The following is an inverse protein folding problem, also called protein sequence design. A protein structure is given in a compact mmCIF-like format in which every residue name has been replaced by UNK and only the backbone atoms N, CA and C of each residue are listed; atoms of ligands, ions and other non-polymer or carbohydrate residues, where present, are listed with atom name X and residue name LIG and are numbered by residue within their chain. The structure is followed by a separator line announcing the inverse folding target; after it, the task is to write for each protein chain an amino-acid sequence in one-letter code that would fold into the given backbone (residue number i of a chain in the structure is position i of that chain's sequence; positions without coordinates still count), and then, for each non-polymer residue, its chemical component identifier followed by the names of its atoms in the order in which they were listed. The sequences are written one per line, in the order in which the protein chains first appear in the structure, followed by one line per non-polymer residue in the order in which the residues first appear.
data_IF_033130501395
#
_entry.id   IF_033130501395
#
_cell.length_a   1.000
_cell.length_b   1.000
_cell.length_c   1.000
_cell.angle_alpha   90.00
_cell.angle_beta   90.00
_cell.angle_gamma   90.00
#
_symmetry.space_group_name_H-M   'P 1'
#
loop_
_entity.id
_entity.type
_entity.pdbx_description
1 polymer ?
#
# COMPACT_ATOMS: atom_id res chain seq x y z
N UNK A 1 -19.32 22.22 33.13
CA UNK A 1 -19.58 22.69 32.10
C UNK A 1 -19.39 21.19 31.45
N UNK A 2 -20.80 20.79 30.45
CA UNK A 2 -20.77 19.37 29.62
C UNK A 2 -19.87 19.41 28.49
N UNK A 3 -18.90 19.14 28.22
CA UNK A 3 -18.20 19.21 27.19
C UNK A 3 -19.31 17.78 26.14
N UNK A 4 -19.74 18.47 24.97
CA UNK A 4 -20.19 17.56 24.04
C UNK A 4 -19.05 17.20 23.34
N UNK A 5 -19.43 16.02 23.96
CA UNK A 5 -18.55 15.02 22.79
C UNK A 5 -18.65 14.52 20.94
N UNK A 6 -18.09 15.64 20.55
CA UNK A 6 -17.77 15.59 18.84
C UNK A 6 -17.77 14.20 18.67
N UNK A 7 -18.62 13.61 18.49
CA UNK A 7 -18.44 12.29 17.94
C UNK A 7 -18.50 12.88 15.84
N UNK A 8 -16.64 12.52 15.96
CA UNK A 8 -16.44 12.54 14.52
C UNK A 8 -17.14 12.03 13.06
N UNK A 9 -17.37 12.76 12.64
CA UNK A 9 -18.41 11.77 11.22
C UNK A 9 -17.46 10.85 10.96
N UNK A 10 -18.26 9.28 10.72
CA UNK A 10 -17.76 8.12 10.11
C UNK A 10 -18.01 8.70 8.50
N UNK A 11 -16.94 8.13 8.11
CA UNK A 11 -16.75 8.30 6.69
C UNK A 11 -17.59 7.37 6.05
N UNK A 12 -18.58 7.31 5.58
CA UNK A 12 -19.71 6.27 4.54
C UNK A 12 -18.56 5.96 3.38
N UNK A 13 -18.96 4.71 3.23
CA UNK A 13 -18.62 3.54 2.12
C UNK A 13 -18.64 4.68 0.90
N UNK A 14 -19.62 5.31 0.91
CA UNK A 14 -19.98 5.72 -0.43
C UNK A 14 -18.59 7.07 -0.82
N UNK A 15 -17.97 7.48 0.17
CA UNK A 15 -17.08 8.43 0.14
C UNK A 15 -15.53 7.69 -0.03
N UNK A 16 -15.37 6.33 0.61
CA UNK A 16 -14.33 5.91 0.55
C UNK A 16 -14.06 5.38 -0.62
N UNK A 17 -14.77 5.03 -1.88
CA UNK A 17 -14.51 4.98 -2.98
C UNK A 17 -13.67 5.77 -4.24
N UNK A 18 -13.98 7.09 -3.60
CA UNK A 18 -13.51 8.44 -4.32
C UNK A 18 -12.01 8.01 -3.84
N UNK A 19 -11.21 7.68 -2.14
CA UNK A 19 -9.79 7.58 -2.05
C UNK A 19 -9.27 6.72 -3.20
N UNK A 20 -10.30 5.96 -4.29
CA UNK A 20 -9.09 5.24 -4.90
C UNK A 20 -8.91 6.41 -6.53
N UNK A 21 -7.63 6.40 -7.04
CA UNK A 21 -7.32 6.79 -7.98
C UNK A 21 -8.27 6.16 -9.22
N UNK A 22 -8.57 7.05 -10.15
CA UNK A 22 -9.25 6.75 -11.45
C UNK A 22 -9.02 5.37 -12.71
N UNK A 23 -7.53 5.91 -12.50
CA UNK A 23 -6.75 4.74 -13.27
C UNK A 23 -6.52 3.45 -13.24
N UNK A 24 -6.55 3.51 -11.73
CA UNK A 24 -6.49 1.86 -10.72
C UNK A 24 -7.85 0.76 -12.00
N UNK A 25 -8.58 1.26 -12.34
CA UNK A 25 -9.66 1.23 -12.45
C UNK A 25 -10.11 0.16 -13.68
N UNK A 26 -9.52 1.35 -14.59
CA UNK A 26 -9.17 0.84 -16.12
C UNK A 26 -8.15 -0.68 -16.50
N UNK A 27 -7.61 -0.62 -15.61
CA UNK A 27 -7.04 -2.04 -15.62
C UNK A 27 -6.83 -3.15 -15.11
N UNK A 28 -6.64 -4.59 -15.64
CA UNK A 28 -6.86 -5.67 -14.61
C UNK A 28 -5.65 -5.33 -13.29
N UNK A 29 -5.94 -5.12 -12.39
CA UNK A 29 -4.95 -4.02 -11.98
C UNK A 29 -4.53 -5.15 -10.41
N UNK A 30 -5.66 -6.18 -9.91
CA UNK A 30 -6.32 -6.55 -8.84
C UNK A 30 -6.88 -7.83 -9.01
N UNK A 31 -6.24 -8.63 -8.01
CA UNK A 31 -6.84 -9.83 -8.17
C UNK A 31 -8.63 -9.97 -7.80
N UNK A 32 -9.03 -11.14 -7.89
CA UNK A 32 -11.01 -10.44 -8.01
C UNK A 32 -11.45 -11.73 -7.28
N UNK A 33 -12.67 -12.30 -7.26
CA UNK A 33 -13.56 -13.22 -6.50
C UNK A 33 -13.05 -13.68 -6.00
N UNK A 34 -12.92 -14.99 -5.81
CA UNK A 34 -12.86 -15.99 -4.42
C UNK A 34 -11.52 -16.60 -4.23
N UNK A 35 -10.19 -15.39 -5.32
CA UNK A 35 -8.77 -15.19 -5.25
C UNK A 35 -8.43 -14.08 -4.08
N UNK A 36 -9.43 -13.14 -4.12
CA UNK A 36 -9.20 -11.94 -3.60
C UNK A 36 -9.97 -12.25 -1.97
N UNK A 37 -11.06 -13.16 -1.81
CA UNK A 37 -11.64 -12.91 -0.66
C UNK A 37 -10.34 -14.12 0.41
N UNK A 38 -9.79 -15.35 -0.28
CA UNK A 38 -9.14 -15.88 0.11
C UNK A 38 -7.74 -15.18 0.35
N UNK A 39 -6.58 -13.92 -0.15
CA UNK A 39 -6.21 -13.21 0.23
C UNK A 39 -6.48 -12.27 1.55
N UNK A 40 -7.67 -12.16 1.79
CA UNK A 40 -8.11 -10.89 2.53
C UNK A 40 -8.41 -11.80 4.14
N UNK A 41 -8.81 -13.13 3.43
CA UNK A 41 -9.07 -13.50 4.62
C UNK A 41 -7.51 -13.96 5.45
N UNK A 42 -6.60 -14.44 4.73
CA UNK A 42 -5.40 -15.04 5.19
C UNK A 42 -4.92 -13.70 5.91
N UNK A 43 -5.26 -12.87 5.13
CA UNK A 43 -4.01 -11.40 5.58
C UNK A 43 -5.09 -11.10 7.17
N UNK A 44 -6.30 -11.12 7.27
CA UNK A 44 -7.16 -11.23 8.58
C UNK A 44 -6.89 -12.00 9.73
N UNK A 45 -6.34 -13.95 9.47
CA UNK A 45 -6.08 -14.33 10.43
C UNK A 45 -4.41 -13.37 11.18
N UNK A 46 -3.64 -13.12 10.04
CA UNK A 46 -2.48 -12.48 10.58
C UNK A 46 -2.49 -11.71 11.42
N UNK A 47 -2.93 -10.40 10.68
CA UNK A 47 -3.96 -9.58 11.74
C UNK A 47 -4.35 -9.59 13.36
N UNK A 48 -5.38 -10.52 13.27
CA UNK A 48 -6.12 -10.89 14.37
C UNK A 48 -4.59 -11.86 15.44
N UNK A 49 -3.39 -12.45 15.07
CA UNK A 49 -2.72 -12.89 15.37
C UNK A 49 -2.09 -11.46 16.25
N UNK A 50 -1.47 -10.80 15.43
CA UNK A 50 -0.73 -9.35 16.15
C UNK A 50 -1.17 -8.54 16.37
N UNK A 51 -2.95 -8.76 16.75
CA UNK A 51 -3.67 -7.76 17.70
C UNK A 51 -3.97 -6.61 17.32
N UNK A 52 -3.82 -6.72 15.92
CA UNK A 52 -3.95 -5.40 14.91
C UNK A 52 -5.55 -5.29 14.63
N UNK A 53 -5.96 -4.21 14.53
CA UNK A 53 -7.34 -3.28 13.62
C UNK A 53 -6.86 -2.79 12.20
N UNK A 54 -7.44 -3.45 10.90
CA UNK A 54 -7.41 -2.54 9.94
C UNK A 54 -8.35 -1.48 9.44
N UNK A 55 -8.36 -0.34 9.19
CA UNK A 55 -9.18 0.25 8.58
C UNK A 55 -10.14 -0.45 7.93
N UNK A 56 -11.88 0.47 8.29
CA UNK A 56 -12.83 -0.60 7.96
C UNK A 56 -13.23 -0.16 6.28
N UNK A 57 -12.04 -0.16 5.51
CA UNK A 57 -11.93 0.01 4.00
C UNK A 57 -12.05 -1.04 3.35
N UNK A 58 -12.69 -0.77 1.81
CA UNK A 58 -12.03 -1.64 0.47
C UNK A 58 -10.83 -1.73 0.50
N UNK A 59 -9.85 -2.80 0.44
CA UNK A 59 -8.85 -2.98 0.62
C UNK A 59 -8.71 -3.22 -0.96
N UNK A 60 -7.59 -2.68 -1.77
CA UNK A 60 -6.90 -2.91 -2.58
C UNK A 60 -5.98 -3.86 -2.70
N UNK A 61 -6.12 -4.87 -3.99
CA UNK A 61 -5.13 -6.39 -3.31
C UNK A 61 -4.20 -6.12 -5.13
N UNK A 62 -3.45 -5.52 -5.90
CA UNK A 62 -2.86 -5.59 -6.87
C UNK A 62 -1.95 -6.53 -7.34
N UNK A 63 -2.14 -6.98 -8.25
CA UNK A 63 -0.83 -7.52 -8.96
C UNK A 63 -0.49 -7.21 -9.57
N UNK A 64 -0.37 -5.87 -9.90
CA UNK A 64 -0.23 -4.92 -11.40
C UNK A 64 0.15 -5.32 -12.57
N UNK A 65 -0.77 -6.13 -13.20
CA UNK A 65 -1.44 -6.64 -13.97
C UNK A 65 -0.29 -7.97 -14.69
N UNK A 66 0.60 -8.03 -13.24
CA UNK A 66 1.67 -9.37 -13.76
C UNK A 66 0.98 -10.42 -12.95
N UNK A 67 -0.64 -10.86 -12.99
CA UNK A 67 -0.70 -12.04 -12.10
C UNK A 67 -0.43 -12.98 -11.65
N UNK A 68 0.74 -12.81 -10.77
CA UNK A 68 1.45 -13.71 -9.68
C UNK A 68 1.28 -13.26 -8.28
N UNK A 69 -0.18 -12.12 -8.31
CA UNK A 69 -0.56 -11.76 -6.62
C UNK A 69 0.60 -12.83 -5.72
N UNK A 70 0.54 -13.20 -5.32
CA UNK A 70 1.45 -14.06 -3.98
C UNK A 70 3.31 -13.52 -4.42
N UNK A 71 3.76 -13.39 -5.70
CA UNK A 71 5.02 -13.26 -5.04
C UNK A 71 5.34 -11.61 -5.42
N UNK A 72 3.82 -11.41 -6.75
CA UNK A 72 4.34 -9.58 -6.79
C UNK A 72 2.60 -8.54 -6.36
N UNK A 73 2.78 -8.17 -5.49
CA UNK A 73 1.59 -7.59 -5.04
C UNK A 73 1.95 -7.27 -3.39
N UNK A 74 0.67 -6.57 -3.11
CA UNK A 74 0.25 -6.25 -1.72
C UNK A 74 -1.49 -6.46 -1.30
N UNK A 75 -1.58 -6.16 -0.30
CA UNK A 75 -2.72 -5.54 -0.07
C UNK A 75 -2.59 -3.98 1.08
N UNK A 76 -3.33 -2.99 0.05
CA UNK A 76 -3.15 -1.76 0.41
C UNK A 76 -4.58 -1.40 1.59
N UNK A 77 -4.45 -1.28 2.74
CA UNK A 77 -5.23 -0.56 3.44
C UNK A 77 -5.88 0.84 3.91
N UNK A 78 -6.17 1.66 2.73
CA UNK A 78 -5.92 2.83 2.84
C UNK A 78 -7.10 3.41 3.74
N UNK A 79 -6.12 4.73 3.74
CA UNK A 79 -6.70 5.36 5.46
C UNK A 79 -7.52 6.75 5.04
N UNK A 80 -6.36 7.45 4.20
CA UNK A 80 -6.93 8.54 3.47
C UNK A 80 -5.87 9.21 2.15
N UNK A 81 -6.77 9.37 1.55
CA UNK A 81 -5.86 10.46 0.22
C UNK A 81 -6.68 11.46 -0.25
N UNK A 82 -6.10 12.97 0.72
CA UNK A 82 -6.50 13.98 -0.02
C UNK A 82 -5.97 14.53 -0.03
N UNK A 83 -6.18 15.43 -1.42
CA UNK A 83 -5.25 15.66 -2.54
C UNK A 83 -5.73 17.24 -2.29
N UNK A 84 -6.95 17.70 -1.49
CA UNK A 84 -6.67 19.22 -1.28
C UNK A 84 -6.13 19.53 -0.07
N UNK A 85 -5.39 18.49 0.83
CA UNK A 85 -4.61 19.47 2.26
C UNK A 85 -3.67 18.13 2.04
N UNK A 86 -3.21 18.02 0.45
CA UNK A 86 -1.73 17.48 0.37
C UNK A 86 -0.88 16.03 0.96
N UNK A 87 -2.12 15.56 2.01
CA UNK A 87 -1.33 13.86 2.70
C UNK A 87 -2.21 13.37 2.28
N UNK A 88 -1.89 11.79 2.06
CA UNK A 88 -2.08 10.29 2.09
C UNK A 88 -1.09 9.57 3.08
N UNK A 89 -2.45 8.20 3.61
CA UNK A 89 -1.83 7.45 4.54
C UNK A 89 -2.27 6.00 4.03
N UNK A 90 -1.69 5.19 4.14
CA UNK A 90 -2.29 3.31 4.20
C UNK A 90 -1.32 2.51 4.52
N UNK A 91 -2.30 1.85 5.01
CA UNK A 91 -1.11 0.11 5.27
C UNK A 91 -0.88 -0.50 3.80
N UNK A 92 0.21 -0.83 4.30
CA UNK A 92 1.08 -1.51 2.84
C UNK A 92 0.50 -3.04 3.74
N UNK A 93 0.25 -4.13 3.22
CA UNK A 93 0.32 -5.62 4.21
C UNK A 93 1.23 -6.51 2.99
N UNK A 94 2.02 -7.33 2.91
CA UNK A 94 3.33 -8.09 2.10
C UNK A 94 2.77 -9.64 2.96
N UNK A 95 2.50 -10.86 2.17
CA UNK A 95 2.39 -12.43 2.63
C UNK A 95 4.17 -12.45 2.38
N UNK A 96 4.64 -13.45 3.47
CA UNK A 96 5.96 -13.72 3.22
C UNK A 96 6.22 -13.89 2.28
N UNK A 97 8.00 -13.37 1.46
CA UNK A 97 8.39 -13.14 0.20
C UNK A 97 7.59 -12.32 -1.04
N UNK A 98 6.17 -11.94 -0.34
CA UNK A 98 5.70 -10.89 -1.59
C UNK A 98 6.63 -9.48 -1.49
N UNK A 99 6.59 -9.16 -2.77
CA UNK A 99 7.17 -7.79 -3.25
C UNK A 99 6.25 -6.86 -3.67
N UNK A 100 6.41 -5.76 -3.45
CA UNK A 100 5.82 -4.73 -4.11
C UNK A 100 6.98 -4.07 -5.59
N UNK A 101 6.31 -4.28 -6.70
CA UNK A 101 7.45 -4.03 -7.70
C UNK A 101 8.15 -2.83 -7.70
N UNK A 102 9.70 -2.57 -8.38
CA UNK A 102 10.37 -1.87 -8.56
C UNK A 102 9.80 -0.74 -9.14
N UNK A 103 9.70 0.49 -8.43
CA UNK A 103 9.23 1.96 -9.33
C UNK A 103 9.75 2.89 -8.47
N UNK A 104 9.46 3.80 -8.90
CA UNK A 104 9.69 5.39 -8.39
C UNK A 104 8.44 6.19 -8.74
N UNK A 105 8.63 7.10 -7.89
CA UNK A 105 7.64 8.30 -8.16
C UNK A 105 7.77 9.65 -8.44
N UNK A 106 7.60 10.26 -9.49
CA UNK A 106 7.72 11.87 -9.95
C UNK A 106 7.85 13.29 -9.22
N UNK A 107 6.75 12.92 -8.23
CA UNK A 107 6.14 13.86 -7.50
C UNK A 107 5.86 13.71 -6.15
N UNK A 108 5.22 12.31 -6.31
CA UNK A 108 4.97 11.74 -4.33
C UNK A 108 6.46 11.16 -3.72
N UNK A 109 6.12 12.04 -2.36
CA UNK A 109 7.54 12.10 -1.54
C UNK A 109 7.18 10.88 -0.52
N UNK A 110 7.69 10.04 -0.01
CA UNK A 110 7.01 8.64 0.67
C UNK A 110 7.46 8.55 1.72
N UNK A 111 7.03 8.40 3.02
CA UNK A 111 7.77 7.79 4.68
C UNK A 111 7.01 6.42 4.85
N UNK A 112 8.03 5.62 4.79
CA UNK A 112 7.84 3.93 5.35
C UNK A 112 7.80 3.39 6.73
N UNK A 113 6.68 3.43 7.30
CA UNK A 113 7.32 3.20 8.75
C UNK A 113 7.11 1.27 8.95
N UNK A 114 7.43 0.26 9.45
CA UNK A 114 7.58 -0.56 9.77
C UNK A 114 6.56 -1.16 10.89
N UNK A 115 5.40 -1.25 11.03
CA UNK A 115 4.87 -2.19 12.03
C UNK A 115 5.22 -3.30 12.62
N UNK A 116 5.20 -4.07 11.48
CA UNK A 116 5.26 -5.94 12.14
C UNK A 116 5.79 -5.80 10.73
N UNK A 117 6.52 -7.25 11.30
CA UNK A 117 7.51 -8.58 9.80
C UNK A 117 8.41 -8.02 10.35
N UNK A 118 9.56 -8.45 9.19
CA UNK A 118 10.52 -8.07 8.62
C UNK A 118 11.00 -7.34 7.17
N UNK A 119 11.45 -6.12 6.50
CA UNK A 119 11.11 -5.66 5.36
C UNK A 119 12.84 -5.34 4.66
N UNK A 120 12.94 -5.87 3.19
CA UNK A 120 14.63 -5.89 2.65
C UNK A 120 13.59 -4.73 1.69
N UNK A 121 14.45 -3.67 1.93
CA UNK A 121 13.80 -2.54 1.22
C UNK A 121 15.26 -2.19 0.66
N UNK A 122 14.88 -1.91 -0.90
CA UNK A 122 15.88 -1.66 -2.27
C UNK A 122 15.50 -0.16 -2.19
N UNK A 123 16.60 0.62 -2.14
CA UNK A 123 16.09 2.27 -2.49
C UNK A 123 17.60 2.75 -3.61
N UNK A 124 17.37 2.92 -4.79
CA UNK A 124 18.60 3.67 -5.67
C UNK A 124 19.23 2.23 -5.26
N UNK A 125 20.90 2.10 -5.59
CA UNK A 125 21.68 1.31 -5.13
C UNK A 125 21.61 0.64 -3.58
N UNK A 126 21.02 0.75 -2.84
CA UNK A 126 21.15 0.67 -1.65
C UNK A 126 20.38 -0.19 -1.01
N UNK A 127 20.38 -1.36 -0.52
CA UNK A 127 19.82 -2.38 0.16
C UNK A 127 19.94 -2.45 1.71
N UNK A 128 18.72 -2.59 2.53
CA UNK A 128 19.23 -2.52 3.93
C UNK A 128 17.84 -3.98 4.42
N UNK A 129 18.10 -4.04 5.62
CA UNK A 129 16.61 -4.58 6.25
C UNK A 129 15.96 -3.77 7.06
N UNK A 130 14.83 -3.44 7.10
CA UNK A 130 13.89 -3.09 8.08
C UNK A 130 13.24 -3.74 9.17
N UNK A 131 13.00 -3.82 10.32
CA UNK A 131 11.97 -4.25 11.51
C UNK A 131 11.18 -2.95 12.16
N UNK A 132 10.67 -3.57 12.78
CA UNK A 132 9.46 -2.84 13.53
C UNK A 132 9.79 -2.04 14.09
N UNK A 133 9.45 -0.54 14.32
CA UNK A 133 9.97 0.51 14.73
C UNK A 133 10.85 1.10 13.89
N UNK A 134 11.45 0.60 12.38
CA UNK A 134 12.41 1.42 11.91
C UNK A 134 11.63 2.48 10.79
N UNK A 135 11.85 3.56 10.59
CA UNK A 135 11.50 4.52 9.78
C UNK A 135 12.03 4.93 8.41
N UNK A 136 12.16 4.98 7.22
CA UNK A 136 12.60 5.15 6.02
C UNK A 136 11.98 6.31 5.00
N UNK A 137 12.41 7.48 4.46
CA UNK A 137 12.16 7.98 3.94
C UNK A 137 12.37 8.23 2.53
N UNK A 138 11.49 8.13 1.69
CA UNK A 138 11.82 7.67 0.34
C UNK A 138 11.47 9.14 -0.80
N UNK A 139 12.72 9.58 -1.27
CA UNK A 139 12.28 10.85 -2.42
C UNK A 139 12.10 10.60 -3.53
N UNK A 140 11.45 11.38 -3.95
CA UNK A 140 10.53 11.66 -5.99
C UNK A 140 12.12 11.36 -6.28
N UNK A 141 11.48 10.25 -7.70
CA UNK A 141 12.91 9.98 -8.58
C UNK A 141 13.56 8.61 -7.53
N UNK A 142 13.77 8.18 -6.68
CA UNK A 142 14.38 7.63 -6.13
C UNK A 142 13.32 6.13 -6.64
N UNK A 143 14.09 4.76 -7.81
CA UNK A 143 13.73 3.31 -7.84
C UNK A 143 14.17 2.62 -6.44
N UNK A 144 12.38 2.36 -6.25
CA UNK A 144 12.67 1.41 -5.12
C UNK A 144 11.66 -0.04 -5.43
N UNK A 145 12.11 -0.57 -4.12
CA UNK A 145 11.09 -1.95 -4.18
C UNK A 145 11.12 -2.34 -2.55
N UNK A 146 10.09 -3.47 -2.21
CA UNK A 146 10.40 -3.86 -0.79
C UNK A 146 9.85 -5.30 -0.89
N UNK A 147 10.06 -6.26 0.06
CA UNK A 147 9.97 -7.40 -0.10
C UNK A 147 9.79 -7.92 1.56
N UNK A 148 8.78 -9.04 2.45
CA UNK A 148 8.75 -9.24 3.40
C UNK A 148 9.74 -10.37 3.24
N UNK A 149 10.40 -10.45 4.77
CA UNK A 149 11.53 -11.34 4.89
C UNK A 149 11.20 -12.29 5.81
N UNK A 150 11.09 -13.65 5.82
CA UNK A 150 10.80 -14.64 6.29
C UNK A 150 9.65 -14.57 7.60
N UNK A 151 8.72 -13.91 7.03
CA UNK A 151 7.20 -14.05 7.32
C UNK A 151 6.50 -12.97 6.47
N UNK A 152 4.79 -12.80 7.14
CA UNK A 152 4.67 -11.58 6.36
C UNK A 152 4.93 -10.13 6.99
N UNK A 153 5.14 -8.62 6.14
CA UNK A 153 5.23 -7.77 7.17
C UNK A 153 4.06 -6.82 6.84
N UNK A 154 3.87 -5.60 7.98
CA UNK A 154 2.75 -4.71 7.88
C UNK A 154 3.79 -3.29 7.92
N UNK A 155 3.53 -2.61 7.10
CA UNK A 155 3.98 -1.11 6.60
C UNK A 155 3.26 0.16 7.05
N UNK A 156 3.35 1.29 7.49
CA UNK A 156 2.59 2.33 7.44
C UNK A 156 3.45 3.01 6.05
N UNK A 157 2.84 3.75 5.53
CA UNK A 157 3.15 4.25 4.34
C UNK A 157 2.49 6.25 4.61
N UNK A 158 2.60 7.31 4.49
CA UNK A 158 2.15 8.45 4.80
C UNK A 158 3.18 9.16 3.80
N UNK A 159 2.68 9.34 3.08
CA UNK A 159 3.13 10.25 1.66
C UNK A 159 2.25 11.44 0.88
N UNK A 160 2.67 12.19 0.43
CA UNK A 160 1.85 12.92 -0.50
C UNK A 160 0.77 12.23 -1.02
N UNK A 161 -0.44 12.79 -1.79
CA UNK A 161 -1.64 12.39 -2.33
C UNK A 161 -0.57 11.32 -3.24
N UNK A 162 -1.83 9.87 -3.46
CA UNK A 162 -1.12 9.45 -4.37
C UNK A 162 -2.42 10.20 -6.02
N UNK A 163 -1.32 10.25 -6.99
CA UNK A 163 -2.01 10.92 -8.23
C UNK A 163 -1.98 9.87 -9.30
N UNK A 164 -2.37 10.21 -10.34
CA UNK A 164 -2.30 9.37 -11.68
C UNK A 164 -1.04 9.49 -12.61
N UNK A 165 -0.49 8.50 -13.12
CA UNK A 165 1.07 8.51 -14.18
C UNK A 165 2.13 9.23 -12.95
N UNK A 166 2.19 9.10 -11.65
CA UNK A 166 3.43 9.03 -10.93
C UNK A 166 3.42 7.93 -10.51
N UNK A 167 3.21 6.79 -10.66
CA UNK A 167 3.94 5.25 -10.81
C UNK A 167 4.97 5.24 -11.51
N UNK A 168 5.84 5.20 -11.62
CA UNK A 168 6.82 4.76 -12.60
C UNK A 168 7.37 3.20 -12.58
N UNK A 169 7.24 2.52 -12.79
CA UNK A 169 7.52 0.76 -13.17
C UNK A 169 8.76 0.50 -13.86
N UNK A 170 9.61 -0.33 -13.31
CA UNK A 170 10.66 -0.78 -14.26
C UNK A 170 10.50 -1.53 -15.13
N UNK A 171 9.30 -2.62 -14.75
CA UNK A 171 8.79 -3.23 -15.28
C UNK A 171 8.07 -2.75 -16.57
N UNK A 172 8.04 -2.66 -17.68
CA UNK A 172 7.27 -2.28 -18.47
C UNK A 172 5.65 -2.94 -19.08
N UNK A 173 5.95 -3.98 -17.97
CA UNK A 173 4.43 -4.86 -18.51
C UNK A 173 3.44 -4.06 -17.70
N UNK A 174 3.92 -3.89 -16.58
CA UNK A 174 2.95 -3.02 -15.74
C UNK A 174 2.45 -1.76 -16.63
N UNK A 175 1.18 -1.53 -16.35
CA UNK A 175 0.22 -0.67 -16.63
C UNK A 175 0.51 -0.03 -18.37
N UNK A 176 0.56 0.78 -18.55
CA UNK A 176 0.73 1.74 -19.59
C UNK A 176 2.29 2.01 -19.95
N UNK A 177 2.83 0.74 -20.34
CA UNK A 177 4.77 0.91 -20.59
C UNK A 177 5.32 1.41 -19.18
N UNK A 178 4.99 0.97 -18.56
CA UNK A 178 5.32 0.89 -16.75
C UNK A 178 5.01 2.40 -16.13
N UNK A 179 3.67 2.54 -16.45
CA UNK A 179 3.25 3.78 -15.96
C UNK A 179 1.60 3.55 -15.46
N UNK A 180 0.98 3.82 -14.19
CA UNK A 180 -0.36 3.83 -13.61
C UNK A 180 -0.57 5.15 -12.85
#
# INVERSE_FOLDING_TARGET
MKMRGHQMPYVSNAKQRSLRTDAQWTLDFEIKGRARQTALRRAGTVFKRWGLVMPRTDPLTPHFGLHDFYRIGEIEYWIVNDRQNDYCGKFLFLFANQRCPRHHHKVKDETFFIVRGRVRMTAGRRQFMMKPGDIFKMRPGVDHTFVAVGGPALILEVSLPSIQHDNIFADKAIGKRGVI
#
